data_IF_291669113814
#
_entry.id   IF_291669113814
#
_cell.length_a   1.000
_cell.length_b   1.000
_cell.length_c   1.000
_cell.angle_alpha   90.00
_cell.angle_beta   90.00
_cell.angle_gamma   90.00
#
_symmetry.space_group_name_H-M   'P 1'
#
loop_
_entity.id
_entity.type
_entity.pdbx_description
1 polymer ?
#
# COMPACT_ATOMS: atom_id res chain seq x y z
N UNK A 1 29.69 -15.21 1.02
CA UNK A 1 29.94 -14.29 -0.37
C UNK A 1 29.08 -13.33 -0.53
N UNK A 2 29.04 -12.09 -0.49
CA UNK A 2 28.03 -11.49 -0.68
C UNK A 2 27.64 -10.79 -1.73
N UNK A 3 26.48 -11.52 -2.14
CA UNK A 3 25.58 -11.19 -3.65
C UNK A 3 25.44 -10.11 -4.37
N UNK A 4 26.12 -10.24 -5.56
CA UNK A 4 25.93 -8.98 -6.35
C UNK A 4 24.98 -7.94 -6.67
N UNK A 5 23.77 -8.68 -6.21
CA UNK A 5 21.73 -8.28 -5.93
C UNK A 5 22.22 -7.21 -4.63
N UNK A 6 23.06 -7.12 -4.00
CA UNK A 6 22.60 -6.27 -2.85
C UNK A 6 22.54 -4.78 -2.57
N UNK A 7 22.92 -4.89 -4.43
CA UNK A 7 22.97 -3.34 -4.68
C UNK A 7 21.90 -2.77 -5.07
N UNK A 8 20.68 -3.21 -5.49
CA UNK A 8 19.35 -2.86 -5.43
C UNK A 8 18.60 -2.53 -4.44
N UNK A 9 19.05 -2.83 -3.24
CA UNK A 9 18.16 -2.95 -1.98
C UNK A 9 17.99 -1.44 -1.92
N UNK A 10 16.81 -1.17 -1.55
CA UNK A 10 16.51 -0.23 -0.30
C UNK A 10 17.16 -0.58 0.90
N UNK A 11 18.03 -0.66 1.06
CA UNK A 11 19.05 -0.72 2.41
C UNK A 11 18.99 0.83 2.79
N UNK A 12 17.72 1.23 2.91
CA UNK A 12 17.30 1.77 3.56
C UNK A 12 17.18 0.30 4.92
N UNK A 13 18.06 0.54 5.56
CA UNK A 13 18.27 0.71 7.29
C UNK A 13 18.17 2.08 7.50
N UNK A 14 16.17 2.41 6.76
CA UNK A 14 15.64 3.62 7.07
C UNK A 14 14.94 3.99 8.69
N UNK A 15 15.99 4.15 9.21
CA UNK A 15 15.27 4.41 10.52
C UNK A 15 14.47 3.91 11.65
N UNK A 16 14.32 2.57 11.41
CA UNK A 16 13.01 2.13 12.39
C UNK A 16 12.72 1.02 12.33
N UNK A 17 13.80 0.01 12.47
CA UNK A 17 14.02 -1.43 12.23
C UNK A 17 13.77 -1.49 13.91
N UNK A 18 14.34 -0.88 14.71
CA UNK A 18 14.08 -0.25 16.26
C UNK A 18 14.17 0.58 16.99
N UNK A 19 13.52 0.89 17.49
CA UNK A 19 13.25 2.30 17.54
C UNK A 19 14.49 2.77 18.87
N UNK A 20 15.11 1.45 19.26
CA UNK A 20 16.48 2.01 19.55
C UNK A 20 17.74 1.45 19.07
N UNK A 21 17.89 1.25 18.03
CA UNK A 21 19.09 1.11 17.12
C UNK A 21 18.45 1.47 15.68
N UNK A 22 18.36 2.98 15.28
CA UNK A 22 18.96 3.44 13.68
C UNK A 22 20.24 3.31 13.92
N UNK A 23 21.02 2.78 13.10
CA UNK A 23 22.52 2.75 12.86
C UNK A 23 22.85 3.72 11.74
N UNK A 24 21.97 5.36 11.63
CA UNK A 24 22.19 6.34 11.44
C UNK A 24 21.87 7.27 12.39
N UNK A 25 22.91 7.72 12.68
CA UNK A 25 22.93 9.26 14.06
C UNK A 25 22.34 10.35 13.14
N UNK A 26 20.68 10.07 13.10
CA UNK A 26 20.07 11.46 12.58
C UNK A 26 18.79 11.43 14.04
N UNK A 27 18.86 12.69 13.83
CA UNK A 27 18.36 13.66 15.16
C UNK A 27 16.93 13.13 14.49
N UNK A 28 15.61 13.58 15.77
CA UNK A 28 13.84 12.76 15.55
C UNK A 28 13.61 13.78 14.14
N UNK A 29 13.72 15.22 14.19
CA UNK A 29 13.24 15.94 13.27
C UNK A 29 14.14 15.42 11.54
N UNK A 30 15.41 15.30 11.23
CA UNK A 30 15.89 14.50 10.01
C UNK A 30 15.08 13.11 9.62
N UNK A 31 14.84 12.22 10.53
CA UNK A 31 13.79 10.87 11.08
C UNK A 31 12.47 11.48 9.88
N UNK A 32 12.01 12.04 10.80
CA UNK A 32 10.43 12.15 10.34
C UNK A 32 10.23 13.08 9.35
N UNK A 33 11.27 14.30 8.76
CA UNK A 33 11.19 14.96 7.42
C UNK A 33 11.79 14.00 6.24
N UNK A 34 12.57 13.12 6.63
CA UNK A 34 13.26 12.35 5.76
C UNK A 34 12.39 10.86 5.46
N UNK A 35 11.69 10.17 6.02
CA UNK A 35 10.35 9.48 5.74
C UNK A 35 9.24 10.38 5.00
N UNK A 36 8.59 11.46 5.42
CA UNK A 36 7.72 12.18 5.01
C UNK A 36 8.09 12.48 3.41
N UNK A 37 9.65 12.95 3.47
CA UNK A 37 9.63 13.05 1.78
C UNK A 37 10.07 12.60 0.92
N UNK A 38 10.28 10.95 1.63
CA UNK A 38 10.73 10.01 0.67
C UNK A 38 8.83 9.39 0.21
N UNK A 39 8.24 9.18 1.18
CA UNK A 39 6.65 8.97 1.42
C UNK A 39 5.75 10.25 0.14
N UNK A 40 6.35 11.35 0.03
CA UNK A 40 6.22 12.30 -0.69
C UNK A 40 6.39 11.80 -2.18
N UNK A 41 7.95 11.40 -2.53
CA UNK A 41 8.41 10.96 -3.53
C UNK A 41 7.94 9.84 -4.07
N UNK A 42 7.87 9.00 -3.34
CA UNK A 42 6.65 7.87 -4.14
C UNK A 42 5.67 8.12 -4.43
N UNK A 43 4.75 8.99 -3.50
CA UNK A 43 3.42 9.48 -3.99
C UNK A 43 3.50 10.41 -5.59
N UNK A 44 4.55 11.18 -5.72
CA UNK A 44 4.68 11.71 -6.80
C UNK A 44 5.10 11.52 -7.97
N UNK A 45 5.70 9.97 -7.90
CA UNK A 45 5.77 8.92 -9.07
C UNK A 45 4.72 7.99 -9.24
N UNK A 46 4.27 7.51 -8.73
CA UNK A 46 2.86 7.39 -8.82
C UNK A 46 1.83 7.99 -9.67
N UNK A 47 2.09 9.43 -9.06
CA UNK A 47 0.81 10.37 -9.18
C UNK A 47 1.46 10.51 -10.90
N UNK A 48 2.63 11.01 -10.97
CA UNK A 48 3.25 11.13 -12.36
C UNK A 48 2.13 10.27 -13.49
N UNK A 49 2.94 8.94 -13.09
CA UNK A 49 2.25 7.60 -13.89
C UNK A 49 0.47 8.34 -14.04
N UNK A 50 -0.23 8.46 -13.14
CA UNK A 50 -1.45 8.20 -13.43
C UNK A 50 -1.68 9.22 -14.01
N UNK A 51 -1.21 10.82 -14.00
CA UNK A 51 -1.74 11.73 -14.09
C UNK A 51 -1.60 11.93 -16.04
N UNK A 52 -0.34 11.47 -16.26
CA UNK A 52 -0.03 10.95 -17.65
C UNK A 52 -0.86 10.31 -18.78
N UNK A 53 -1.51 9.06 -18.14
CA UNK A 53 -1.94 7.82 -18.91
C UNK A 53 -3.21 7.64 -18.58
N UNK A 54 -3.54 7.76 -17.30
CA UNK A 54 -5.32 7.61 -16.52
C UNK A 54 -6.44 9.05 -16.02
N UNK A 55 -5.57 10.21 -15.93
CA UNK A 55 -6.04 10.93 -15.58
C UNK A 55 -6.38 12.09 -16.48
N UNK A 56 -7.34 12.28 -16.77
CA UNK A 56 -7.92 13.25 -18.31
C UNK A 56 -8.39 14.87 -17.92
N UNK A 57 -9.28 15.09 -17.54
CA UNK A 57 -9.69 16.46 -17.40
C UNK A 57 -8.85 16.84 -16.34
N UNK A 58 -8.60 15.90 -15.01
CA UNK A 58 -7.95 16.60 -13.86
C UNK A 58 -6.42 16.32 -14.20
N UNK A 59 -6.08 16.09 -15.17
CA UNK A 59 -4.09 15.98 -15.28
C UNK A 59 -3.63 17.15 -14.87
N UNK A 60 -3.75 17.98 -15.61
CA UNK A 60 -3.37 19.33 -15.82
C UNK A 60 -3.64 20.00 -14.45
N UNK A 61 -4.68 19.67 -14.14
CA UNK A 61 -4.77 20.44 -12.54
C UNK A 61 -4.22 19.69 -11.72
N UNK A 62 -4.48 18.32 -11.26
CA UNK A 62 -3.62 17.23 -10.73
C UNK A 62 -1.81 17.91 -10.51
N UNK A 63 -1.29 17.90 -11.87
CA UNK A 63 0.13 18.49 -11.88
C UNK A 63 0.37 19.76 -11.57
N UNK A 64 -0.70 20.93 -11.75
CA UNK A 64 -0.43 22.42 -10.92
C UNK A 64 -0.35 22.14 -9.52
N UNK A 65 -1.65 22.25 -9.05
CA UNK A 65 -1.95 22.04 -8.21
C UNK A 65 -1.52 21.25 -6.79
N UNK A 66 -1.19 19.86 -7.01
CA UNK A 66 -0.87 18.81 -6.13
C UNK A 66 0.63 18.25 -6.68
N UNK A 67 0.79 18.65 -7.41
CA UNK A 67 1.97 17.73 -7.69
C UNK A 67 3.59 18.91 -7.30
N UNK A 68 3.39 19.97 -8.56
CA UNK A 68 4.38 20.86 -8.28
C UNK A 68 4.23 21.62 -6.92
N UNK A 69 3.77 21.82 -5.94
CA UNK A 69 3.93 22.12 -4.43
C UNK A 69 4.18 20.99 -3.79
N UNK A 70 4.14 19.76 -4.16
CA UNK A 70 4.85 18.48 -3.54
C UNK A 70 6.35 18.43 -4.06
N UNK A 71 6.37 18.68 -5.37
CA UNK A 71 7.59 18.04 -6.06
C UNK A 71 8.53 19.35 -5.39
N UNK A 72 8.06 20.41 -5.00
CA UNK A 72 8.70 21.98 -4.17
C UNK A 72 9.19 21.64 -2.79
N UNK A 73 8.17 20.70 -1.79
CA UNK A 73 8.71 20.39 -0.68
C UNK A 73 9.57 19.11 -0.51
N UNK A 74 9.47 18.27 -1.67
CA UNK A 74 10.19 17.29 -1.96
C UNK A 74 11.99 17.70 -2.37
N UNK A 75 11.70 19.28 -3.33
CA UNK A 75 13.15 19.79 -3.45
C UNK A 75 14.04 20.56 -2.47
N UNK A 76 13.27 20.92 -0.90
CA UNK A 76 13.09 21.24 -0.23
C UNK A 76 14.12 20.84 0.92
N UNK A 77 13.30 19.30 0.77
CA UNK A 77 13.89 18.47 2.16
C UNK A 77 15.02 17.08 1.38
N UNK A 78 15.39 17.60 0.19
CA UNK A 78 16.33 16.75 -1.06
C UNK A 78 16.94 16.21 -0.08
N UNK A 79 18.03 17.03 0.81
CA UNK A 79 19.57 16.97 1.73
C UNK A 79 19.09 16.03 2.70
N UNK A 80 18.11 16.14 3.30
CA UNK A 80 17.43 15.25 4.38
C UNK A 80 16.67 13.92 3.78
N UNK A 81 16.05 13.63 3.14
CA UNK A 81 16.01 12.48 2.19
C UNK A 81 17.05 11.81 1.81
N UNK A 82 18.50 12.46 1.20
CA UNK A 82 19.52 11.96 0.82
C UNK A 82 20.35 10.97 2.35
N UNK A 83 20.15 11.62 3.02
CA UNK A 83 21.09 11.43 4.25
C UNK A 83 20.34 10.07 5.40
N UNK A 84 18.96 10.19 4.84
CA UNK A 84 18.16 8.96 5.16
C UNK A 84 18.12 7.58 4.37
N UNK A 85 18.08 7.83 3.32
CA UNK A 85 18.11 6.71 2.39
C UNK A 85 19.78 6.51 2.16
N UNK A 86 20.78 7.33 2.09
CA UNK A 86 21.81 6.31 1.90
C UNK A 86 22.56 6.64 2.86
N UNK A 87 22.44 7.57 3.41
CA UNK A 87 23.31 7.95 4.63
C UNK A 87 23.93 9.32 4.84
N UNK A 88 24.56 9.49 6.21
CA UNK A 88 24.96 10.84 6.39
C UNK A 88 26.57 11.09 5.57
N UNK A 89 27.18 9.86 5.41
CA UNK A 89 28.92 9.87 5.22
C UNK A 89 28.96 9.91 3.44
N UNK A 90 27.80 9.37 2.92
CA UNK A 90 27.88 8.63 1.52
C UNK A 90 27.21 9.87 0.45
N UNK A 91 27.30 10.98 0.07
CA UNK A 91 26.84 11.90 -0.86
C UNK A 91 27.37 11.43 -2.05
N UNK A 92 28.18 10.85 -2.17
CA UNK A 92 29.03 10.53 -3.41
C UNK A 92 28.56 9.31 -4.27
N UNK A 93 27.68 8.41 -2.86
CA UNK A 93 26.98 7.25 -3.48
C UNK A 93 25.75 7.47 -5.12
N UNK A 94 26.35 6.85 -6.15
CA UNK A 94 25.43 6.96 -7.21
C UNK A 94 24.12 6.66 -7.28
N UNK A 95 23.13 6.18 -5.96
CA UNK A 95 22.25 6.36 -5.86
C UNK A 95 21.20 7.84 -5.24
N UNK A 96 22.35 8.77 -5.09
CA UNK A 96 22.48 10.11 -4.87
C UNK A 96 21.98 10.80 -6.22
N UNK A 97 22.60 10.28 -7.33
CA UNK A 97 21.94 11.15 -8.36
C UNK A 97 21.32 10.25 -9.61
N UNK A 98 21.48 8.92 -8.79
CA UNK A 98 19.72 8.47 -9.65
C UNK A 98 18.43 9.06 -9.05
N UNK A 99 18.41 9.28 -7.95
CA UNK A 99 17.46 10.31 -7.14
C UNK A 99 17.39 11.64 -7.29
N UNK A 100 18.37 12.41 -7.78
CA UNK A 100 18.75 13.96 -7.94
C UNK A 100 17.74 13.96 -9.83
N UNK A 101 18.24 12.80 -10.79
CA UNK A 101 17.72 12.74 -11.74
C UNK A 101 16.30 12.41 -11.85
N UNK A 102 16.04 11.45 -11.13
CA UNK A 102 14.51 10.97 -11.06
C UNK A 102 13.62 12.41 -10.33
N UNK A 103 14.18 12.76 -9.42
CA UNK A 103 13.55 14.37 -9.11
C UNK A 103 13.63 15.25 -10.15
N UNK A 104 14.67 15.35 -10.95
CA UNK A 104 14.82 16.65 -11.56
C UNK A 104 13.89 16.49 -12.97
N UNK A 105 13.47 14.70 -13.46
CA UNK A 105 12.49 14.55 -14.50
C UNK A 105 10.96 14.64 -13.55
N UNK A 106 10.51 14.39 -12.86
CA UNK A 106 9.43 15.05 -11.90
C UNK A 106 8.94 16.69 -11.68
N UNK A 107 10.05 17.34 -11.44
CA UNK A 107 9.93 18.91 -11.32
C UNK A 107 9.92 19.16 -13.12
N UNK A 108 10.52 18.34 -13.86
CA UNK A 108 10.28 19.25 -15.44
C UNK A 108 8.94 18.83 -16.22
N UNK A 109 8.39 17.49 -15.30
CA UNK A 109 7.20 16.76 -15.51
C UNK A 109 5.79 17.78 -15.04
N UNK A 110 6.05 18.25 -13.16
CA UNK A 110 5.37 19.17 -13.18
C UNK A 110 4.94 20.47 -13.25
N UNK A 111 6.36 20.99 -13.35
CA UNK A 111 6.87 22.81 -13.56
C UNK A 111 6.24 22.98 -14.90
N UNK A 112 6.35 22.02 -15.71
CA UNK A 112 6.14 22.34 -16.84
C UNK A 112 4.05 22.39 -17.29
N UNK A 113 3.89 21.82 -16.38
CA UNK A 113 2.26 21.86 -16.43
C UNK A 113 1.68 23.57 -16.35
N UNK A 114 2.92 24.37 -15.62
CA UNK A 114 2.48 25.59 -15.43
C UNK A 114 2.54 26.73 -16.95
N UNK A 115 2.95 26.17 -18.22
CA UNK A 115 3.32 26.78 -19.54
C UNK A 115 2.26 26.07 -20.26
N UNK A 116 1.76 25.08 -20.25
CA UNK A 116 0.41 24.47 -20.94
C UNK A 116 -0.86 25.40 -20.88
N UNK A 117 -1.63 25.52 -21.86
CA UNK A 117 -2.78 26.44 -21.96
C UNK A 117 -3.64 25.57 -21.33
N UNK A 118 -4.85 26.27 -20.63
CA UNK A 118 -5.45 25.43 -19.99
C UNK A 118 -6.86 26.02 -18.99
N UNK A 119 -7.70 26.42 -19.55
CA UNK A 119 -8.98 27.27 -18.88
C UNK A 119 -9.08 26.63 -17.42
N UNK A 120 -8.49 27.10 -16.67
CA UNK A 120 -8.86 26.55 -15.12
C UNK A 120 -9.21 27.87 -14.22
N UNK A 121 -10.68 27.62 -14.40
CA UNK A 121 -11.32 28.40 -13.25
C UNK A 121 -11.58 27.63 -11.92
N UNK A 122 -10.76 29.17 -10.82
CA UNK A 122 -11.56 28.26 -9.51
C UNK A 122 -13.22 28.68 -9.01
N UNK A 123 -13.94 27.37 -9.02
CA UNK A 123 -15.03 27.55 -8.76
C UNK A 123 -15.33 26.36 -7.03
N UNK A 124 -16.40 26.37 -6.36
CA UNK A 124 -16.53 25.60 -5.58
C UNK A 124 -16.74 23.73 -5.80
N UNK A 125 -16.61 23.43 -7.39
CA UNK A 125 -16.60 22.77 -7.76
C UNK A 125 -15.08 22.15 -7.77
N UNK A 126 -14.17 22.56 -8.17
CA UNK A 126 -12.55 22.56 -8.16
C UNK A 126 -11.98 22.47 -6.96
N UNK A 127 -12.39 22.71 -5.61
CA UNK A 127 -12.23 22.37 -4.68
C UNK A 127 -12.58 20.93 -4.21
N UNK A 128 -13.36 20.57 -4.62
CA UNK A 128 -13.61 19.17 -4.63
C UNK A 128 -12.56 18.73 -5.32
N UNK A 129 -12.70 18.64 -6.35
CA UNK A 129 -11.57 18.03 -7.21
C UNK A 129 -9.91 18.13 -6.58
N UNK A 130 -9.55 19.46 -6.14
CA UNK A 130 -8.46 19.07 -5.09
C UNK A 130 -8.27 18.17 -4.09
N UNK A 131 -9.51 18.05 -3.25
CA UNK A 131 -9.58 17.52 -2.08
C UNK A 131 -9.49 15.62 -3.13
N UNK A 132 -10.44 15.80 -3.91
CA UNK A 132 -10.50 14.04 -4.44
C UNK A 132 -9.13 13.46 -5.29
N UNK A 133 -7.89 14.01 -5.59
CA UNK A 133 -6.81 13.96 -6.29
C UNK A 133 -5.58 14.36 -4.67
N UNK A 134 -5.48 14.97 -3.68
CA UNK A 134 -5.07 15.14 -2.68
C UNK A 134 -5.24 13.84 -1.76
N UNK A 135 -6.24 13.94 -1.25
CA UNK A 135 -6.53 12.92 -0.15
C UNK A 135 -6.14 11.23 -1.08
N UNK A 136 -6.44 10.69 -1.73
CA UNK A 136 -6.03 9.36 -2.87
C UNK A 136 -4.27 9.67 -2.51
N UNK A 137 -3.71 11.16 -3.12
CA UNK A 137 -2.52 11.54 -2.84
C UNK A 137 -1.80 11.14 -2.02
N UNK A 138 -2.25 11.35 -0.80
CA UNK A 138 -1.33 11.53 0.87
C UNK A 138 -1.73 10.26 1.34
N UNK A 139 -2.98 9.71 1.06
CA UNK A 139 -3.01 7.84 1.80
C UNK A 139 -1.90 6.98 0.95
N UNK A 140 -1.52 7.46 -0.69
CA UNK A 140 -0.29 6.63 -1.23
C UNK A 140 0.57 6.86 -0.96
N UNK A 141 0.75 8.15 -0.65
CA UNK A 141 2.15 8.50 0.07
C UNK A 141 2.75 7.41 1.24
N UNK A 142 1.84 7.77 2.46
CA UNK A 142 1.88 7.39 3.51
C UNK A 142 2.65 5.71 3.96
N UNK A 143 3.76 5.42 3.76
CA UNK A 143 4.33 3.88 4.26
C UNK A 143 3.68 3.51 5.47
N UNK A 144 4.59 2.64 5.68
CA UNK A 144 4.00 1.67 7.23
C UNK A 144 4.73 2.82 8.50
N UNK A 145 5.73 2.97 7.94
CA UNK A 145 6.46 3.66 9.25
C UNK A 145 6.40 5.07 9.59
N UNK A 146 5.21 5.43 8.75
CA UNK A 146 5.42 6.88 8.98
C UNK A 146 4.58 7.39 10.00
N UNK A 147 3.33 6.43 10.60
CA UNK A 147 2.39 6.49 11.73
C UNK A 147 3.58 6.56 12.78
N UNK A 148 4.52 5.75 13.21
CA UNK A 148 5.09 5.70 14.01
C UNK A 148 6.64 6.84 14.13
N UNK A 149 6.72 7.22 13.09
CA UNK A 149 7.71 8.28 13.08
C UNK A 149 6.96 9.57 13.72
N UNK A 150 6.04 10.37 12.99
CA UNK A 150 4.84 11.21 13.54
C UNK A 150 4.79 11.33 15.05
N UNK A 151 4.18 9.88 15.12
CA UNK A 151 3.49 9.89 16.36
C UNK A 151 4.09 9.33 17.87
N UNK A 152 5.15 8.39 17.11
CA UNK A 152 5.44 7.64 18.34
C UNK A 152 5.02 5.86 18.02
N UNK A 153 5.71 5.14 18.66
CA UNK A 153 5.72 3.80 18.30
C UNK A 153 4.01 3.41 19.22
N UNK A 154 3.16 4.01 20.17
CA UNK A 154 2.11 4.27 21.28
C UNK A 154 1.37 5.74 21.00
N UNK A 155 0.15 5.99 20.77
CA UNK A 155 -0.37 7.29 20.76
C UNK A 155 -2.09 6.89 21.66
N UNK A 156 -2.20 7.97 22.46
CA UNK A 156 -3.51 7.93 22.79
C UNK A 156 -3.90 6.91 24.13
N UNK A 157 -3.09 5.99 24.10
CA UNK A 157 -3.40 5.18 25.14
C UNK A 157 -3.60 3.74 24.21
N UNK A 158 -3.47 3.67 23.13
CA UNK A 158 -4.00 2.65 21.98
C UNK A 158 -2.79 1.36 21.74
N UNK A 159 -3.51 0.49 22.51
CA UNK A 159 -2.69 -1.04 22.58
C UNK A 159 -2.21 -1.76 21.43
N UNK A 160 -1.74 -2.69 21.12
CA UNK A 160 -1.84 -3.56 20.35
C UNK A 160 -3.08 -4.16 19.67
N UNK A 161 -3.74 -4.26 18.55
CA UNK A 161 -4.98 -4.27 17.90
C UNK A 161 -5.03 -5.90 17.81
N UNK A 162 -4.34 -6.94 18.56
CA UNK A 162 -4.39 -8.31 18.54
C UNK A 162 -5.70 -9.24 18.42
N UNK A 163 -6.61 -8.46 19.73
CA UNK A 163 -7.81 -9.18 19.92
C UNK A 163 -8.82 -8.01 19.60
N UNK A 164 -10.12 -8.98 19.44
CA UNK A 164 -11.62 -8.29 19.16
C UNK A 164 -11.99 -7.60 20.36
N UNK A 165 -11.61 -7.62 21.82
CA UNK A 165 -12.02 -7.17 22.57
C UNK A 165 -11.26 -5.68 22.94
N UNK A 166 -9.88 -5.45 21.95
CA UNK A 166 -9.20 -4.17 22.38
C UNK A 166 -9.96 -3.41 21.15
N UNK A 167 -9.74 -2.16 21.90
CA UNK A 167 -10.69 -0.23 21.51
C UNK A 167 -9.63 -0.21 20.12
N UNK A 168 -8.47 -0.57 19.98
CA UNK A 168 -7.88 -0.28 18.81
C UNK A 168 -8.24 -1.13 17.73
N UNK A 169 -8.29 -2.58 17.85
CA UNK A 169 -8.45 -3.22 16.84
C UNK A 169 -10.16 -2.97 16.47
N UNK A 170 -11.21 -2.63 17.45
CA UNK A 170 -12.32 -2.05 16.89
C UNK A 170 -12.25 -0.95 16.22
N UNK A 171 -11.62 0.29 16.70
CA UNK A 171 -11.41 1.04 15.88
C UNK A 171 -10.82 1.01 13.83
N UNK A 172 -9.84 0.20 14.36
CA UNK A 172 -9.37 -0.29 12.68
C UNK A 172 -10.28 -1.59 11.94
N UNK A 173 -11.20 -1.81 12.64
CA UNK A 173 -12.30 -2.32 12.16
C UNK A 173 -13.49 -1.26 11.37
N UNK A 174 -13.69 -0.30 12.75
CA UNK A 174 -14.67 0.41 12.33
C UNK A 174 -13.91 1.72 10.39
N UNK A 175 -12.82 1.59 10.43
CA UNK A 175 -12.15 2.40 9.63
C UNK A 175 -12.18 1.71 8.28
N UNK A 176 -12.33 0.23 8.54
CA UNK A 176 -12.71 -0.69 7.60
C UNK A 176 -13.96 0.13 6.16
N UNK A 177 -15.10 0.43 7.11
CA UNK A 177 -16.39 0.57 6.52
C UNK A 177 -16.30 2.09 6.38
N UNK A 178 -15.89 3.25 7.37
CA UNK A 178 -15.84 4.70 7.12
C UNK A 178 -14.75 4.84 5.88
N UNK A 179 -13.85 4.53 5.67
CA UNK A 179 -12.59 4.93 4.70
C UNK A 179 -13.74 4.56 3.21
N UNK A 180 -14.54 3.29 3.02
CA UNK A 180 -15.05 3.51 1.72
C UNK A 180 -15.96 4.69 1.38
N UNK A 181 -16.88 5.16 2.54
CA UNK A 181 -17.82 5.53 2.55
C UNK A 181 -16.98 7.54 2.25
N UNK A 182 -15.55 7.62 2.44
CA UNK A 182 -15.11 8.85 2.19
C UNK A 182 -14.52 8.80 1.17
N UNK A 183 -14.44 7.73 0.64
CA UNK A 183 -13.81 7.95 -0.74
C UNK A 183 -14.40 7.65 -1.46
N UNK A 184 -15.64 6.78 -1.83
CA UNK A 184 -16.92 7.23 -2.76
C UNK A 184 -17.41 8.40 -2.57
N UNK A 185 -17.69 9.48 -1.46
CA UNK A 185 -18.29 10.67 -1.92
C UNK A 185 -17.38 11.40 -2.29
N UNK A 186 -15.80 11.64 -2.09
CA UNK A 186 -14.96 12.31 -2.43
C UNK A 186 -14.89 11.69 -4.66
N UNK A 187 -14.93 10.68 -4.47
CA UNK A 187 -14.29 10.29 -6.26
C UNK A 187 -15.71 10.42 -7.00
N UNK A 188 -16.86 10.44 -6.29
CA UNK A 188 -17.94 9.76 -6.56
C UNK A 188 -18.41 11.35 -8.17
N UNK A 189 -18.03 12.29 -7.59
CA UNK A 189 -18.29 13.22 -8.54
C UNK A 189 -16.96 13.81 -9.93
N UNK A 190 -16.19 12.57 -9.76
CA UNK A 190 -14.94 12.58 -11.02
C UNK A 190 -15.97 11.96 -12.09
N UNK A 191 -15.15 12.50 -13.07
CA UNK A 191 -15.46 11.67 -14.28
C UNK A 191 -14.96 10.10 -14.44
N UNK A 192 -15.66 9.19 -14.90
CA UNK A 192 -15.18 7.69 -15.04
C UNK A 192 -13.93 7.18 -15.31
N UNK A 193 -12.99 7.76 -15.94
CA UNK A 193 -11.76 8.02 -16.62
C UNK A 193 -11.03 8.59 -15.02
N UNK A 194 -11.18 9.47 -14.43
CA UNK A 194 -10.33 9.53 -13.39
C UNK A 194 -10.95 9.06 -11.84
N UNK A 195 -11.88 8.84 -12.40
CA UNK A 195 -12.08 7.95 -11.21
C UNK A 195 -11.43 6.72 -11.01
N UNK A 196 -11.03 5.96 -12.19
CA UNK A 196 -10.13 5.11 -12.88
C UNK A 196 -9.01 5.40 -12.18
N UNK A 197 -8.68 6.45 -12.53
CA UNK A 197 -6.91 7.09 -12.65
C UNK A 197 -6.52 7.28 -10.65
N UNK A 198 -7.62 7.78 -9.77
CA UNK A 198 -7.61 8.07 -8.66
C UNK A 198 -7.55 6.64 -7.80
N UNK A 199 -8.58 5.32 -8.15
CA UNK A 199 -8.49 4.07 -8.07
C UNK A 199 -7.09 3.20 -8.06
N UNK A 200 -6.27 3.42 -9.30
CA UNK A 200 -5.28 3.45 -9.26
C UNK A 200 -4.13 3.97 -8.65
N UNK A 201 -4.01 5.22 -8.42
CA UNK A 201 -3.20 5.34 -7.42
C UNK A 201 -3.45 5.16 -5.78
N UNK A 202 -4.08 4.76 -5.39
CA UNK A 202 -4.74 4.08 -4.87
C UNK A 202 -3.87 2.40 -4.43
N UNK A 203 -4.29 2.30 -5.70
CA UNK A 203 -3.92 0.90 -5.14
C UNK A 203 -2.41 0.14 -5.64
N UNK A 204 -1.70 1.67 -6.56
CA UNK A 204 0.07 1.47 -6.69
C UNK A 204 0.38 1.78 -5.47
N UNK A 205 0.07 3.06 -4.88
CA UNK A 205 0.54 3.03 -3.52
C UNK A 205 0.55 2.24 -2.48
N UNK A 206 -0.58 1.18 -2.58
CA UNK A 206 -0.67 -0.22 -1.50
C UNK A 206 0.26 -0.57 -1.99
N UNK A 207 0.49 -0.79 -3.23
CA UNK A 207 1.55 -1.85 -3.87
C UNK A 207 3.04 -1.80 -3.69
N UNK A 208 3.35 -0.10 -3.35
CA UNK A 208 4.79 0.19 -3.35
C UNK A 208 4.67 0.38 -2.06
N UNK A 209 3.72 0.58 -0.90
CA UNK A 209 4.06 0.58 0.42
C UNK A 209 4.25 -1.24 0.63
N UNK A 210 3.46 -1.93 0.13
CA UNK A 210 3.67 -3.35 0.85
C UNK A 210 4.90 -3.79 -0.01
N UNK A 211 5.66 -3.49 -0.65
CA UNK A 211 6.83 -3.75 -1.38
C UNK A 211 8.10 -3.16 -0.58
N UNK A 212 7.85 -1.96 0.19
CA UNK A 212 9.02 -0.76 0.62
C UNK A 212 9.12 -2.08 2.12
N UNK A 213 7.88 -2.54 2.28
CA UNK A 213 8.44 -3.50 3.70
C UNK A 213 9.16 -4.82 3.39
N UNK A 214 8.25 -5.48 2.49
CA UNK A 214 8.96 -7.14 2.17
C UNK A 214 9.87 -6.56 1.35
N UNK A 215 10.24 -5.97 0.53
CA UNK A 215 11.53 -5.83 -0.34
C UNK A 215 10.93 -6.61 -1.37
N UNK A 216 11.75 -5.98 -1.97
CA UNK A 216 11.95 -7.12 -3.83
C UNK A 216 12.86 -8.34 -3.42
N UNK A 217 13.55 -8.40 -2.65
CA UNK A 217 13.68 -9.60 -2.15
C UNK A 217 12.75 -11.05 -1.80
N UNK A 218 12.14 -10.21 -1.40
CA UNK A 218 10.89 -11.66 -1.81
C UNK A 218 10.67 -12.42 -2.58
N UNK A 219 10.91 -12.44 -4.32
CA UNK A 219 11.63 -12.73 -5.54
C UNK A 219 12.51 -13.83 -5.35
N UNK A 220 13.23 -13.67 -4.23
CA UNK A 220 14.47 -14.52 -4.52
C UNK A 220 14.42 -15.72 -3.80
N UNK A 221 13.35 -16.30 -3.00
CA UNK A 221 12.64 -17.32 -2.43
C UNK A 221 11.34 -17.91 -2.64
N UNK A 222 11.07 -18.67 -3.04
CA UNK A 222 9.86 -19.48 -3.63
C UNK A 222 9.12 -19.30 -2.05
N UNK A 223 9.36 -19.43 -0.60
CA UNK A 223 8.86 -19.40 0.49
C UNK A 223 8.67 -17.86 0.66
N UNK A 224 8.67 -17.16 0.35
CA UNK A 224 8.62 -15.74 1.05
C UNK A 224 7.89 -15.35 -0.38
N UNK A 225 7.21 -15.59 -1.44
CA UNK A 225 6.52 -15.47 -2.29
C UNK A 225 5.23 -15.24 -1.90
N UNK A 226 4.34 -13.45 -2.69
CA UNK A 226 3.17 -13.68 -2.03
C UNK A 226 1.98 -14.34 -2.51
N UNK A 227 2.09 -15.71 -2.19
CA UNK A 227 1.34 -16.52 -2.62
C UNK A 227 -0.12 -16.69 -1.30
N UNK A 228 0.14 -16.03 -0.38
CA UNK A 228 -1.12 -15.65 0.84
C UNK A 228 -2.21 -14.39 -0.15
N UNK A 229 -3.47 -15.21 -0.20
CA UNK A 229 -4.45 -14.10 -0.90
C UNK A 229 -4.18 -12.81 -0.69
N UNK A 230 -4.09 -12.32 0.31
CA UNK A 230 -3.97 -10.59 0.56
C UNK A 230 -3.21 -10.02 -0.15
N UNK A 231 -2.23 -10.85 0.27
CA UNK A 231 -0.76 -10.64 -0.57
C UNK A 231 -0.34 -10.76 -1.78
N UNK A 232 -1.19 -11.13 -2.70
CA UNK A 232 -1.89 -11.56 -4.49
C UNK A 232 -2.50 -10.41 -4.42
N UNK A 233 -3.73 -9.91 -3.60
CA UNK A 233 -4.02 -8.60 -3.75
C UNK A 233 -3.84 -7.45 -4.10
N UNK A 234 -2.10 -7.19 -3.48
CA UNK A 234 -1.36 -6.62 -3.49
C UNK A 234 -0.90 -5.63 -5.16
N UNK A 235 -0.86 -6.92 -5.75
CA UNK A 235 -0.27 -6.82 -7.07
C UNK A 235 -1.47 -7.15 -8.21
N UNK A 236 -2.70 -8.11 -7.82
CA UNK A 236 -3.76 -7.93 -8.80
C UNK A 236 -4.47 -6.56 -9.02
N UNK A 237 -5.00 -5.95 -7.92
CA UNK A 237 -5.96 -4.60 -7.69
C UNK A 237 -5.01 -3.82 -8.60
N UNK A 238 -3.81 -3.36 -9.01
CA UNK A 238 -2.99 -2.04 -9.72
C UNK A 238 -3.38 -3.07 -11.18
N UNK A 239 -2.64 -3.97 -11.30
CA UNK A 239 -3.24 -4.81 -12.71
C UNK A 239 -4.29 -4.60 -13.41
N UNK A 240 -5.23 -5.13 -12.59
CA UNK A 240 -7.13 -4.96 -12.75
C UNK A 240 -7.22 -3.60 -12.95
N UNK A 241 -6.77 -2.46 -12.52
CA UNK A 241 -7.00 -1.04 -12.93
C UNK A 241 -6.61 -0.56 -14.04
N UNK A 242 -5.15 -1.11 -14.16
CA UNK A 242 -4.19 -0.67 -15.46
C UNK A 242 -4.92 -1.39 -16.95
N UNK A 243 -4.87 -2.93 -17.08
CA UNK A 243 -5.48 -3.36 -17.95
C UNK A 243 -6.96 -3.52 -17.89
N UNK A 244 -7.68 -3.18 -17.37
CA UNK A 244 -9.24 -3.69 -17.33
C UNK A 244 -9.95 -5.05 -16.88
N UNK A 245 -8.87 -5.78 -16.57
CA UNK A 245 -9.05 -7.36 -16.54
C UNK A 245 -10.44 -7.45 -15.67
N UNK A 246 -11.31 -8.21 -16.38
CA UNK A 246 -12.60 -8.35 -16.15
C UNK A 246 -12.48 -9.59 -14.96
N UNK A 247 -11.21 -10.49 -15.67
CA UNK A 247 -11.52 -12.18 -15.06
C UNK A 247 -10.60 -11.90 -13.63
N UNK A 248 -9.47 -11.02 -13.79
CA UNK A 248 -8.55 -10.73 -12.57
C UNK A 248 -9.21 -10.19 -11.82
N UNK A 249 -10.35 -9.17 -11.92
CA UNK A 249 -10.97 -8.34 -10.78
C UNK A 249 -11.87 -9.34 -10.56
N UNK A 250 -12.98 -9.65 -10.85
CA UNK A 250 -13.76 -11.23 -9.83
C UNK A 250 -13.39 -11.67 -9.60
N UNK A 251 -12.26 -12.17 -9.71
CA UNK A 251 -11.36 -13.09 -8.62
C UNK A 251 -10.93 -12.82 -7.60
N UNK A 252 -10.24 -11.10 -7.52
CA UNK A 252 -10.34 -10.83 -6.50
C UNK A 252 -11.29 -9.89 -5.77
N UNK A 253 -12.38 -9.65 -6.44
CA UNK A 253 -13.23 -9.50 -5.43
C UNK A 253 -14.13 -10.34 -4.49
N UNK A 254 -14.14 -11.63 -5.64
CA UNK A 254 -14.91 -12.40 -4.69
C UNK A 254 -14.05 -13.48 -3.51
N UNK A 255 -12.67 -13.09 -3.65
CA UNK A 255 -12.03 -14.11 -2.90
C UNK A 255 -11.89 -13.62 -2.00
N UNK A 256 -10.51 -12.26 -2.48
CA UNK A 256 -10.33 -11.25 -1.48
C UNK A 256 -10.61 -10.95 -0.76
N UNK A 257 -12.12 -10.11 -0.87
CA UNK A 257 -12.98 -9.42 0.11
C UNK A 257 -13.33 -10.05 1.34
N UNK A 258 -13.77 -11.83 0.86
CA UNK A 258 -13.84 -11.99 2.14
C UNK A 258 -12.80 -12.71 3.22
N UNK A 259 -11.32 -13.04 2.65
CA UNK A 259 -10.55 -13.13 2.82
C UNK A 259 -9.71 -12.04 3.91
N UNK A 260 -10.25 -10.88 3.05
CA UNK A 260 -9.30 -9.91 4.11
C UNK A 260 -10.26 -9.44 4.78
N UNK A 261 -11.70 -9.46 4.92
CA UNK A 261 -12.61 -9.05 6.30
C UNK A 261 -12.68 -10.45 7.04
N UNK A 262 -12.28 -11.60 7.12
CA UNK A 262 -11.83 -13.09 8.00
C UNK A 262 -10.34 -12.43 8.77
N UNK A 263 -9.24 -12.05 7.77
CA UNK A 263 -8.32 -11.77 8.52
C UNK A 263 -7.97 -9.83 9.31
N UNK A 264 -8.88 -9.45 8.97
CA UNK A 264 -9.06 -8.30 9.63
C UNK A 264 -9.62 -8.38 10.78
N UNK A 265 -10.82 -9.46 11.24
CA UNK A 265 -11.49 -9.72 12.62
C UNK A 265 -10.18 -10.91 13.42
N UNK A 266 -9.07 -11.68 12.38
CA UNK A 266 -8.03 -12.75 13.15
C UNK A 266 -6.61 -12.13 12.65
N UNK A 267 -6.27 -10.80 13.04
CA UNK A 267 -4.98 -10.67 12.68
C UNK A 267 -3.93 -11.36 13.16
N UNK A 268 -2.80 -11.79 12.61
CA UNK A 268 -1.82 -12.72 12.54
C UNK A 268 -0.17 -12.15 12.96
N UNK A 269 -0.10 -11.25 13.46
CA UNK A 269 1.11 -10.78 13.82
C UNK A 269 0.71 -10.89 15.40
N UNK A 270 2.29 -10.55 15.91
CA UNK A 270 2.90 -10.81 17.11
C UNK A 270 2.61 -9.68 18.19
N UNK A 271 1.81 -10.44 19.59
CA UNK A 271 0.81 -9.73 20.69
C UNK A 271 1.94 -9.05 21.48
N UNK A 272 3.56 -8.75 21.27
CA UNK A 272 4.23 -7.99 21.78
C UNK A 272 4.66 -6.53 21.20
N UNK A 273 4.27 -6.52 20.01
CA UNK A 273 4.32 -5.35 18.84
C UNK A 273 3.44 -3.91 19.37
N UNK A 274 4.20 -3.10 19.23
CA UNK A 274 3.13 -1.63 19.30
C UNK A 274 1.93 -1.44 18.26
N UNK A 275 0.89 -0.55 18.51
CA UNK A 275 0.02 -0.46 17.30
C UNK A 275 0.61 -0.34 16.05
N UNK A 276 1.49 0.90 16.22
CA UNK A 276 2.30 1.75 15.26
C UNK A 276 3.20 0.99 14.84
N UNK A 277 3.66 -0.16 15.07
CA UNK A 277 4.84 -0.83 14.73
C UNK A 277 4.82 -1.09 12.93
N UNK A 278 5.42 -0.89 12.24
CA UNK A 278 5.94 -1.08 10.46
C UNK A 278 4.62 -2.60 10.23
N UNK A 279 5.12 -3.50 11.19
CA UNK A 279 4.23 -4.54 10.72
C UNK A 279 2.61 -4.96 11.10
N UNK A 280 2.69 -4.27 12.22
CA UNK A 280 0.85 -4.00 12.39
C UNK A 280 0.40 -3.06 11.69
N UNK A 281 1.16 -1.80 11.08
CA UNK A 281 0.35 -0.55 9.89
C UNK A 281 0.37 -1.70 8.89
N UNK A 282 1.25 -2.09 7.96
CA UNK A 282 0.98 -3.13 6.99
C UNK A 282 -0.17 -4.00 7.19
N UNK A 283 -0.15 -4.76 8.09
CA UNK A 283 -1.20 -5.30 8.14
C UNK A 283 -2.17 -4.85 8.19
N UNK A 284 -2.64 -3.82 8.70
CA UNK A 284 -3.95 -3.23 8.44
C UNK A 284 -4.14 -2.37 7.15
N UNK A 285 -3.17 -1.75 6.32
CA UNK A 285 -3.21 -1.15 5.46
C UNK A 285 -3.57 -1.86 4.44
N UNK A 286 -2.82 -3.04 4.45
CA UNK A 286 -2.78 -4.03 2.94
C UNK A 286 -4.39 -4.34 2.52
N UNK A 287 -4.99 -4.99 4.21
CA UNK A 287 -6.21 -5.80 4.65
C UNK A 287 -7.52 -5.04 4.63
N UNK A 288 -7.21 -3.95 4.79
CA UNK A 288 -8.30 -2.83 4.97
C UNK A 288 -8.22 -2.22 2.68
N UNK A 289 -7.53 -2.03 2.77
CA UNK A 289 -7.52 -2.22 0.73
C UNK A 289 -8.34 -3.18 -0.18
N UNK A 290 -7.48 -4.39 0.81
CA UNK A 290 -7.88 -5.60 0.19
C UNK A 290 -9.58 -6.12 0.35
N UNK A 291 -9.97 -5.39 1.56
CA UNK A 291 -11.26 -5.41 1.96
C UNK A 291 -12.39 -4.33 0.99
N UNK A 292 -11.82 -3.09 1.10
CA UNK A 292 -12.95 -2.32 0.65
C UNK A 292 -12.92 -1.59 -1.10
N UNK A 293 -10.98 -1.88 -1.31
CA UNK A 293 -11.26 -1.30 -2.74
C UNK A 293 -12.04 -2.03 -4.17
N UNK A 294 -12.03 -3.49 -4.11
CA UNK A 294 -12.63 -3.99 -5.10
C UNK A 294 -14.38 -3.90 -5.06
N UNK A 295 -14.81 -3.16 -3.61
CA UNK A 295 -16.19 -2.85 -3.41
C UNK A 295 -16.53 -1.55 -3.89
N UNK A 296 -15.62 -0.69 -3.44
CA UNK A 296 -15.47 0.87 -4.06
C UNK A 296 -15.00 0.96 -5.40
N UNK A 297 -14.76 0.12 -6.30
CA UNK A 297 -14.47 0.34 -7.55
C UNK A 297 -15.86 0.01 -8.38
N UNK A 298 -16.51 -1.35 -7.75
CA UNK A 298 -17.80 -1.80 -8.47
C UNK A 298 -18.63 -0.65 -8.28
N UNK A 299 -18.73 0.19 -6.55
CA UNK A 299 -19.99 1.39 -6.20
C UNK A 299 -19.37 2.32 -7.18
N UNK A 300 -18.08 2.92 -7.59
CA UNK A 300 -17.61 4.18 -8.08
C UNK A 300 -17.87 3.64 -10.26
N UNK A 301 -18.50 2.50 -10.60
CA UNK A 301 -18.61 2.52 -11.85
C UNK A 301 -17.51 2.20 -12.82
N UNK A 302 -16.45 1.96 -11.91
CA UNK A 302 -15.33 1.81 -12.87
C UNK A 302 -15.94 0.25 -13.88
N UNK A 303 -16.00 -0.60 -12.88
CA UNK A 303 -16.52 -2.38 -13.41
C UNK A 303 -17.79 -2.29 -13.38
N UNK A 304 -18.31 -3.18 -13.77
CA UNK A 304 -19.92 -3.59 -13.86
C UNK A 304 -20.21 -4.30 -12.45
N UNK A 305 -21.28 -4.10 -12.45
CA UNK A 305 -21.76 -4.78 -11.10
C UNK A 305 -21.64 -6.37 -11.41
N UNK A 306 -20.98 -8.00 -10.54
CA UNK A 306 -20.92 -9.27 -10.42
C UNK A 306 -22.29 -9.96 -11.01
N UNK A 307 -22.39 -10.76 -11.90
CA UNK A 307 -23.41 -11.59 -11.90
C UNK A 307 -23.12 -13.17 -11.57
N UNK A 308 -24.18 -13.64 -11.01
CA UNK A 308 -23.35 -15.46 -10.45
C UNK A 308 -22.64 -15.88 -11.78
N UNK A 309 -22.51 -15.67 -12.85
CA UNK A 309 -21.59 -16.63 -13.16
C UNK A 309 -19.91 -16.14 -13.20
N UNK A 310 -19.88 -15.07 -12.57
CA UNK A 310 -18.67 -14.75 -12.81
C UNK A 310 -18.42 -15.53 -11.30
N UNK A 311 -18.68 -14.99 -10.33
CA UNK A 311 -18.40 -16.05 -9.12
C UNK A 311 -18.11 -16.99 -8.97
N UNK A 312 -18.94 -18.46 -10.40
CA UNK A 312 -19.23 -19.20 -9.77
C UNK A 312 -17.60 -19.40 -10.93
N UNK A 313 -16.99 -19.03 -12.00
CA UNK A 313 -15.84 -18.93 -12.24
C UNK A 313 -14.53 -18.97 -11.45
N UNK A 314 -15.20 -17.67 -10.21
CA UNK A 314 -13.75 -16.91 -9.31
C UNK A 314 -13.66 -18.46 -8.50
N UNK A 315 -14.55 -18.95 -8.21
CA UNK A 315 -14.47 -20.47 -7.20
C UNK A 315 -13.70 -21.74 -8.18
N UNK A 316 -14.20 -21.73 -8.94
CA UNK A 316 -13.41 -22.51 -9.77
C UNK A 316 -11.97 -22.45 -10.45
N UNK A 317 -11.26 -21.05 -10.66
CA UNK A 317 -10.11 -20.04 -10.18
C UNK A 317 -9.30 -20.28 -9.15
N UNK A 318 -10.07 -20.18 -8.11
CA UNK A 318 -9.93 -20.34 -6.63
C UNK A 318 -9.51 -22.16 -6.13
N UNK A 319 -10.15 -22.95 -6.70
CA UNK A 319 -9.99 -23.64 -6.18
C UNK A 319 -8.51 -24.38 -6.91
N UNK A 320 -8.68 -24.47 -7.97
CA UNK A 320 -7.25 -24.43 -8.91
C UNK A 320 -6.13 -23.83 -8.46
N UNK A 321 -6.25 -22.23 -7.90
CA UNK A 321 -4.99 -21.47 -7.44
C UNK A 321 -5.04 -22.56 -6.04
N UNK A 322 -6.19 -22.39 -4.90
CA UNK A 322 -5.97 -23.24 -3.47
C UNK A 322 -5.10 -24.83 -3.82
N UNK A 323 -5.84 -25.51 -5.09
CA UNK A 323 -4.57 -26.59 -5.08
C UNK A 323 -2.98 -26.37 -5.44
N UNK A 324 -2.98 -25.78 -6.33
CA UNK A 324 -1.51 -25.31 -6.54
C UNK A 324 -0.87 -24.57 -5.79
N UNK A 325 -1.07 -23.71 -5.22
CA UNK A 325 -1.21 -23.31 -3.32
C UNK A 325 -0.43 -24.59 -2.11
N UNK A 326 -1.44 -25.08 -2.59
CA UNK A 326 -1.32 -26.03 -1.42
C UNK A 326 -0.22 -27.12 -1.59
N UNK A 327 0.05 -27.54 -3.08
CA UNK A 327 1.16 -28.23 -3.48
C UNK A 327 2.82 -27.76 -2.86
N UNK A 328 2.44 -26.33 -3.29
CA UNK A 328 3.84 -25.75 -3.39
C UNK A 328 4.08 -25.61 -1.81
N UNK A 329 3.10 -25.77 -0.85
CA UNK A 329 3.45 -25.40 0.55
C UNK A 329 3.82 -26.39 1.04
N UNK A 330 3.48 -27.73 0.59
CA UNK A 330 3.93 -29.34 0.81
C UNK A 330 5.27 -29.69 0.32
N UNK A 331 5.68 -28.97 -0.39
CA UNK A 331 6.97 -29.43 -1.09
C UNK A 331 8.03 -28.38 -0.40
N UNK A 332 7.52 -26.75 0.19
CA UNK A 332 8.37 -26.14 0.69
C UNK A 332 8.48 -26.48 1.92
N UNK A 333 7.57 -26.79 2.69
CA UNK A 333 7.54 -27.86 4.13
C UNK A 333 8.69 -28.62 3.85
N UNK A 334 8.20 -30.08 3.14
CA UNK A 334 8.85 -31.18 3.21
C UNK A 334 10.02 -30.78 2.73
N UNK A 335 10.66 -29.44 2.30
CA UNK A 335 12.18 -28.84 2.28
C UNK A 335 12.88 -28.57 3.35
N UNK A 336 12.03 -28.42 4.13
CA UNK A 336 12.68 -27.79 5.44
C UNK A 336 12.02 -26.14 5.89
N UNK A 337 11.56 -25.49 4.78
CA UNK A 337 10.73 -24.33 4.79
C UNK A 337 9.40 -24.25 5.24
N UNK A 338 9.51 -23.99 6.39
CA UNK A 338 8.26 -23.95 6.97
C UNK A 338 7.11 -22.87 6.54
N UNK A 339 6.36 -22.98 5.28
CA UNK A 339 5.87 -22.10 4.80
C UNK A 339 4.09 -22.24 5.38
N UNK A 340 3.31 -21.50 5.43
CA UNK A 340 1.51 -21.77 5.35
C UNK A 340 1.08 -20.57 4.90
N UNK A 341 0.70 -20.47 4.07
CA UNK A 341 -0.31 -19.94 2.49
C UNK A 341 -1.51 -19.54 2.92
N UNK A 342 -1.62 -20.32 3.57
CA UNK A 342 -3.49 -20.98 4.32
C UNK A 342 -4.19 -21.18 5.53
N UNK A 343 -2.69 -21.35 6.50
CA UNK A 343 -3.41 -21.58 7.68
C UNK A 343 -3.49 -22.99 8.00
N UNK A 344 -3.22 -24.12 6.73
CA UNK A 344 -3.09 -25.24 6.85
C UNK A 344 -1.97 -26.26 7.66
N UNK A 345 -1.37 -25.64 8.30
CA UNK A 345 0.06 -26.33 8.72
C UNK A 345 -0.05 -25.85 10.21
N UNK A 346 -1.13 -25.21 10.41
CA UNK A 346 -0.93 -23.98 11.96
C UNK A 346 -2.38 -24.08 12.50
N UNK A 347 -2.51 -24.62 13.67
CA UNK A 347 -4.03 -24.44 14.46
C UNK A 347 -4.52 -23.29 14.54
N UNK A 348 -3.77 -22.03 13.62
CA UNK A 348 -3.94 -20.71 13.78
C UNK A 348 -5.31 -20.02 13.75
N UNK A 349 -5.81 -20.69 12.70
CA UNK A 349 -7.41 -20.83 12.69
C UNK A 349 -8.56 -21.36 14.19
N UNK A 350 -7.71 -22.37 14.85
CA UNK A 350 -8.91 -23.14 15.81
C UNK A 350 -8.74 -21.92 17.16
N UNK A 351 -7.39 -21.98 17.44
CA UNK A 351 -7.05 -20.96 17.97
C UNK A 351 -7.94 -19.74 18.33
N UNK A 352 -7.93 -18.81 17.30
CA UNK A 352 -8.46 -17.40 17.34
C UNK A 352 -10.38 -17.90 17.27
N UNK A 353 -10.48 -19.26 16.68
CA UNK A 353 -12.17 -19.59 17.12
C UNK A 353 -12.46 -20.12 18.03
N UNK A 354 -11.60 -20.65 19.54
CA UNK A 354 -11.34 -21.05 20.63
C UNK A 354 -11.43 -22.27 20.87
N UNK A 355 -12.02 -22.58 22.28
CA UNK A 355 -11.74 -24.24 22.59
C UNK A 355 -12.61 -24.96 21.78
N UNK A 356 -13.76 -24.60 21.57
CA UNK A 356 -14.28 -25.28 20.87
C UNK A 356 -14.51 -25.91 19.26
N UNK A 357 -13.48 -25.32 18.75
CA UNK A 357 -12.91 -25.00 17.44
C UNK A 357 -11.56 -25.77 17.91
N UNK A 358 -10.70 -26.05 19.01
CA UNK A 358 -9.62 -26.27 18.64
C UNK A 358 -10.17 -28.58 19.13
N UNK A 359 -10.85 -28.07 19.75
CA UNK A 359 -11.95 -29.59 20.00
C UNK A 359 -12.62 -30.42 19.14
N UNK A 360 -12.72 -29.67 18.02
CA UNK A 360 -13.62 -30.21 16.87
C UNK A 360 -12.79 -31.85 16.08
N UNK A 361 -11.76 -32.12 16.96
CA UNK A 361 -10.98 -33.58 16.54
C UNK A 361 -10.49 -34.02 17.42
#
# INVERSE_FOLDING_TARGET
TLKYYDYLHLDSLLVCNRVDASLLPLNRFERVMGTLTNDLWTGLVVLSLVSAFYLKETSLFARRYIGAPMALLANLFFPILVKAIVGPSDFLNYRVFLMGIELGILDFYYFHSYLEEGKISFHKRSWIKVIAIALPFLITSMSAFTPSLLLGPTVLGLTNPHEPSDLTHRIFIYLSFLLPILYFSILYPLSKSDRRGMLLQISLGTLFGYISVNRFDIWTHFSSWPMHLCNTAMYTMPLTLLFLSYGLYYFTFFINVLGAFLALMMPNFSEYLYVFSPSVMEFYINHLHAFFMPVLIMLLGVYKRPKMKYFVYSQIGFLLYFILVMFINVDLTAHGDPTDFFFINSDFVAKKLGNWAEDLF
#
